data_IF_329066970453
#
_entry.id   IF_329066970453
#
_cell.length_a   1.000
_cell.length_b   1.000
_cell.length_c   1.000
_cell.angle_alpha   90.00
_cell.angle_beta   90.00
_cell.angle_gamma   90.00
#
_symmetry.space_group_name_H-M   'P 1'
#
loop_
_entity.id
_entity.type
_entity.pdbx_description
1 polymer ?
#
# COMPACT_ATOMS: atom_id res chain seq x y z
N UNK A 1 15.60 -10.04 -9.52
CA UNK A 1 14.26 -9.57 -8.95
C UNK A 1 14.22 -8.23 -9.82
N UNK A 2 15.66 -7.80 -10.31
CA UNK A 2 15.17 -6.16 -11.59
C UNK A 2 14.52 -6.51 -12.83
N UNK A 3 14.80 -7.56 -13.22
CA UNK A 3 14.45 -7.93 -14.57
C UNK A 3 13.12 -8.45 -14.17
N UNK A 4 12.57 -8.87 -13.60
CA UNK A 4 10.87 -9.41 -13.34
C UNK A 4 10.20 -7.51 -13.50
N UNK A 5 10.77 -6.87 -12.48
CA UNK A 5 10.45 -5.73 -12.18
C UNK A 5 10.03 -4.83 -13.48
N UNK A 6 10.76 -4.82 -14.16
CA UNK A 6 10.78 -4.07 -15.82
C UNK A 6 9.88 -4.79 -16.38
N UNK A 7 9.96 -5.94 -17.04
CA UNK A 7 8.83 -6.71 -16.75
C UNK A 7 7.59 -6.22 -17.01
N UNK A 8 7.03 -6.34 -15.22
CA UNK A 8 5.64 -5.70 -14.57
C UNK A 8 4.96 -4.43 -14.80
N UNK A 9 6.14 -3.79 -15.00
CA UNK A 9 6.11 -2.17 -15.31
C UNK A 9 5.54 -2.31 -17.03
N UNK A 10 5.85 -2.98 -17.97
CA UNK A 10 5.55 -2.96 -19.08
C UNK A 10 4.12 -3.59 -19.11
N UNK A 11 3.61 -4.41 -18.23
CA UNK A 11 2.18 -5.06 -17.99
C UNK A 11 1.11 -4.24 -16.93
N UNK A 12 1.38 -3.89 -16.11
CA UNK A 12 0.81 -2.87 -15.06
C UNK A 12 1.11 -1.60 -14.86
N UNK A 13 -0.31 -0.91 -14.45
CA UNK A 13 0.18 0.36 -14.12
C UNK A 13 0.52 0.65 -12.88
N UNK A 14 1.39 1.00 -12.30
CA UNK A 14 1.70 0.98 -10.79
C UNK A 14 1.26 1.96 -10.62
N UNK A 15 1.10 2.65 -9.42
CA UNK A 15 1.00 4.21 -8.95
C UNK A 15 2.50 4.29 -7.68
N UNK A 16 2.81 5.63 -7.88
CA UNK A 16 3.80 6.39 -6.68
C UNK A 16 3.12 6.43 -5.52
N UNK A 17 2.03 6.48 -5.13
CA UNK A 17 1.98 6.34 -3.83
C UNK A 17 0.76 4.85 -3.19
N UNK A 18 0.89 5.08 -1.79
CA UNK A 18 0.47 3.73 -1.51
C UNK A 18 -0.82 4.15 -0.26
N UNK A 19 -2.01 3.80 -0.28
CA UNK A 19 -3.16 4.33 0.53
C UNK A 19 -4.21 3.24 1.22
N UNK A 20 -4.79 3.05 2.03
CA UNK A 20 -5.63 2.78 2.93
C UNK A 20 -6.83 1.73 1.46
N UNK A 21 -6.96 0.61 1.39
CA UNK A 21 -7.84 0.70 0.06
C UNK A 21 -7.35 0.05 -0.82
N UNK A 22 -5.81 0.00 -1.22
CA UNK A 22 -5.68 -0.40 -2.65
C UNK A 22 -4.90 -1.57 -2.54
N UNK A 23 -4.92 -1.89 -3.71
CA UNK A 23 -4.73 -3.91 -3.85
C UNK A 23 -3.13 -3.30 -4.43
N UNK A 24 -2.21 -3.60 -3.99
CA UNK A 24 -0.63 -4.10 -4.00
C UNK A 24 -0.39 -5.13 -4.45
N UNK A 25 0.72 -5.70 -5.44
CA UNK A 25 1.30 -7.18 -5.82
C UNK A 25 2.40 -7.38 -5.48
N UNK A 26 2.56 -8.32 -4.28
CA UNK A 26 3.99 -8.23 -3.59
C UNK A 26 4.71 -9.67 -4.62
N UNK A 27 5.67 -9.40 -5.21
CA UNK A 27 6.59 -10.26 -5.33
C UNK A 27 7.68 -10.93 -4.83
N UNK A 28 7.96 -11.93 -4.63
CA UNK A 28 9.33 -12.82 -3.70
C UNK A 28 9.96 -14.09 -4.89
N UNK A 29 11.36 -13.55 -4.64
CA UNK A 29 12.63 -14.48 -5.45
C UNK A 29 12.22 -15.93 -5.32
N UNK A 30 12.19 -16.31 -4.10
CA UNK A 30 12.66 -17.30 -3.48
C UNK A 30 11.36 -17.89 -2.07
N UNK A 31 10.22 -18.91 -2.41
CA UNK A 31 9.80 -19.50 -3.22
C UNK A 31 9.56 -18.48 -4.15
N UNK A 32 9.66 -18.81 -5.53
CA UNK A 32 8.94 -17.28 -6.55
C UNK A 32 7.29 -17.50 -6.55
N UNK A 33 6.60 -16.47 -6.31
CA UNK A 33 5.62 -16.31 -5.39
C UNK A 33 4.93 -14.91 -6.05
N UNK A 34 4.09 -14.59 -6.61
CA UNK A 34 3.40 -13.44 -7.08
C UNK A 34 1.94 -13.18 -6.44
N UNK A 35 1.56 -12.19 -5.40
CA UNK A 35 0.33 -12.34 -4.43
C UNK A 35 -0.20 -11.13 -4.65
N UNK A 36 -1.63 -10.79 -4.91
CA UNK A 36 -2.14 -9.87 -4.55
C UNK A 36 -2.88 -9.87 -3.14
N UNK A 37 -2.70 -8.39 -2.36
CA UNK A 37 -3.02 -7.84 -0.96
C UNK A 37 -3.50 -6.68 -1.08
N UNK A 38 -4.64 -6.59 -0.16
CA UNK A 38 -5.39 -5.50 0.35
C UNK A 38 -4.93 -4.91 1.22
N UNK A 39 -4.80 -3.56 0.82
CA UNK A 39 -3.92 -2.65 2.56
C UNK A 39 -4.85 -2.25 3.22
N UNK A 40 -5.10 -2.59 4.45
CA UNK A 40 -6.29 -2.61 5.41
C UNK A 40 -5.84 -1.61 5.97
N UNK A 41 -4.34 -1.06 6.58
CA UNK A 41 -4.08 -0.03 7.95
C UNK A 41 -2.89 0.04 7.51
N UNK A 42 -2.72 1.69 7.81
CA UNK A 42 -1.45 2.27 7.48
C UNK A 42 -0.56 3.18 8.88
N UNK A 43 0.16 2.77 9.45
CA UNK A 43 0.34 3.63 10.90
C UNK A 43 1.76 4.00 10.84
N UNK A 44 2.01 5.08 11.32
CA UNK A 44 3.77 5.14 11.70
C UNK A 44 3.86 5.02 12.90
N UNK A 45 5.67 4.06 13.10
CA UNK A 45 6.21 3.30 13.89
C UNK A 45 6.47 4.75 15.28
N UNK A 46 5.95 5.15 16.07
CA UNK A 46 6.80 6.10 16.95
C UNK A 46 7.36 5.50 17.99
N UNK A 47 7.79 4.40 17.87
CA UNK A 47 9.14 3.36 19.00
C UNK A 47 10.41 3.75 18.16
N UNK A 48 10.40 4.24 16.48
CA UNK A 48 11.80 4.19 15.63
C UNK A 48 11.86 5.81 15.39
N UNK A 49 13.43 6.08 15.92
CA UNK A 49 13.72 7.67 15.39
C UNK A 49 13.50 7.99 13.80
N UNK A 50 13.78 7.00 12.89
CA UNK A 50 13.57 7.02 11.53
C UNK A 50 12.08 6.47 11.43
N UNK A 51 11.48 7.20 10.48
CA UNK A 51 10.51 7.06 9.49
C UNK A 51 9.93 5.29 8.92
N UNK A 52 9.54 4.47 9.81
CA UNK A 52 8.95 3.37 9.93
C UNK A 52 7.56 3.52 10.31
N UNK A 53 6.83 2.50 9.02
CA UNK A 53 5.37 2.46 8.98
C UNK A 53 5.08 1.10 9.42
N UNK A 54 4.08 0.67 10.41
CA UNK A 54 3.13 -0.73 10.08
C UNK A 54 2.40 -0.40 8.87
N UNK A 55 2.43 -1.08 8.65
CA UNK A 55 1.65 -1.87 6.74
C UNK A 55 0.86 -2.81 6.91
N UNK A 56 -0.53 -2.94 7.64
CA UNK A 56 -1.61 -4.12 7.38
C UNK A 56 -1.79 -4.26 5.98
N UNK A 57 -1.54 -5.76 5.79
CA UNK A 57 -1.89 -6.50 4.58
C UNK A 57 -3.25 -7.61 4.93
N UNK A 58 -3.70 -7.52 4.11
CA UNK A 58 -4.67 -8.75 4.00
C UNK A 58 -4.12 -9.53 2.32
N UNK A 59 -3.69 -10.37 2.72
CA UNK A 59 -3.12 -11.23 1.36
C UNK A 59 -4.37 -12.46 0.68
N UNK A 60 -4.76 -11.63 -1.00
CA UNK A 60 -5.90 -12.53 -1.39
C UNK A 60 -5.47 -13.62 -1.47
N UNK A 61 -4.78 -14.95 -0.94
CA UNK A 61 -4.88 -16.28 -1.44
C UNK A 61 -6.03 -17.12 -0.68
N UNK A 62 -6.05 -17.94 -1.03
CA UNK A 62 -6.09 -19.30 -0.55
C UNK A 62 -5.61 -19.73 0.05
N UNK A 63 -5.84 -20.41 1.86
CA UNK A 63 -6.87 -19.61 2.39
C UNK A 63 -6.27 -18.09 2.50
N UNK A 64 -7.00 -17.05 3.21
CA UNK A 64 -6.47 -15.82 3.38
C UNK A 64 -5.97 -15.92 4.63
N UNK A 65 -4.75 -14.96 4.27
CA UNK A 65 -4.17 -15.01 5.25
C UNK A 65 -3.85 -13.49 5.67
N UNK A 66 -4.03 -12.74 6.98
CA UNK A 66 -3.42 -11.46 7.64
C UNK A 66 -2.08 -11.87 7.80
N UNK A 67 -1.20 -10.86 7.45
CA UNK A 67 -0.08 -10.56 7.71
C UNK A 67 0.38 -9.23 7.66
N UNK A 68 1.64 -9.08 8.97
CA UNK A 68 1.99 -7.37 9.32
C UNK A 68 3.56 -7.65 8.95
N UNK A 69 3.96 -6.82 8.12
CA UNK A 69 5.63 -6.12 8.07
C UNK A 69 5.83 -5.03 8.27
N UNK A 70 6.86 -4.89 8.83
CA UNK A 70 7.97 -3.71 9.25
C UNK A 70 8.56 -2.66 7.94
N UNK A 71 7.98 -2.05 7.30
CA UNK A 71 8.99 -1.53 6.13
C UNK A 71 9.44 0.06 5.87
N UNK A 72 10.47 0.29 4.93
CA UNK A 72 10.40 2.04 4.67
C UNK A 72 9.85 2.06 3.66
N UNK A 73 9.81 3.64 3.61
CA UNK A 73 8.99 4.41 2.73
C UNK A 73 9.09 3.54 1.08
N UNK A 74 10.27 4.04 0.86
CA UNK A 74 11.28 3.52 -0.19
C UNK A 74 10.55 2.01 -0.58
N UNK A 75 10.70 1.11 0.19
CA UNK A 75 10.21 -0.05 0.16
C UNK A 75 8.66 -0.71 -0.53
N UNK A 76 8.05 0.23 -0.28
CA UNK A 76 6.51 -0.10 0.24
C UNK A 76 5.42 0.53 -1.36
N UNK A 77 6.67 1.76 -2.02
CA UNK A 77 6.00 2.60 -2.73
C UNK A 77 6.84 1.69 -4.00
N UNK A 78 7.68 0.58 -3.83
CA UNK A 78 8.21 0.24 -5.04
C UNK A 78 9.32 1.32 -5.48
N UNK A 79 9.71 1.80 -4.71
CA UNK A 79 11.02 2.51 -5.28
C UNK A 79 12.82 1.81 -4.63
N UNK A 80 12.44 0.71 -3.54
CA UNK A 80 13.99 0.02 -3.10
C UNK A 80 12.92 -1.44 -3.23
N UNK A 81 13.72 -2.21 -3.85
CA UNK A 81 13.50 -3.83 -3.08
C UNK A 81 13.91 -4.30 -1.83
N UNK A 82 13.63 -4.88 -0.91
CA UNK A 82 14.54 -5.69 -0.04
C UNK A 82 14.40 -6.91 0.46
N UNK A 83 15.03 -6.83 1.48
CA UNK A 83 15.11 -8.55 2.08
C UNK A 83 14.45 -8.82 2.99
N UNK A 84 13.88 -9.79 3.63
CA UNK A 84 13.21 -10.44 4.60
C UNK A 84 13.21 -11.37 4.73
N UNK A 85 13.84 -12.82 5.91
CA UNK A 85 14.15 -13.71 6.07
C UNK A 85 15.06 -14.58 5.07
N UNK A 86 16.16 -13.71 4.48
CA UNK A 86 16.85 -13.96 3.57
C UNK A 86 16.35 -13.97 1.72
N UNK A 87 15.31 -13.53 1.99
CA UNK A 87 14.84 -13.88 0.37
C UNK A 87 14.38 -12.04 0.27
N UNK A 88 14.90 -12.20 -1.13
CA UNK A 88 14.81 -11.05 -1.89
C UNK A 88 12.84 -10.41 -2.48
N UNK A 89 12.27 -9.49 -1.97
CA UNK A 89 10.94 -8.80 -1.95
C UNK A 89 10.70 -7.48 -2.81
N UNK A 90 9.56 -7.59 -3.25
CA UNK A 90 9.45 -6.31 -3.75
C UNK A 90 8.10 -5.73 -3.89
N UNK A 91 7.65 -4.82 -3.37
CA UNK A 91 6.11 -4.03 -3.14
C UNK A 91 5.79 -2.87 -4.01
N UNK A 92 4.66 -3.13 -4.46
CA UNK A 92 3.87 -1.52 -5.05
C UNK A 92 2.43 -1.73 -5.69
N UNK A 93 2.05 -0.61 -5.37
CA UNK A 93 0.56 -0.64 -5.54
C UNK A 93 0.32 -0.39 -7.19
N UNK A 94 -0.85 -1.39 -7.15
CA UNK A 94 -1.98 -1.64 -9.24
C UNK A 94 -2.57 -0.10 -9.24
N UNK A 95 -2.96 0.41 -10.17
CA UNK A 95 -4.01 0.77 -10.83
C UNK A 95 -4.76 0.13 -11.49
N UNK A 96 -5.72 0.00 -11.55
CA UNK A 96 -6.94 -0.71 -12.18
C UNK A 96 -7.57 0.26 -13.41
N UNK A 97 -7.38 1.25 -12.88
CA UNK A 97 -7.77 2.29 -14.13
C UNK A 97 -6.49 2.95 -14.94
N UNK A 98 -6.86 3.73 -15.87
CA UNK A 98 -6.13 4.57 -17.16
C UNK A 98 -5.40 5.23 -16.44
N UNK A 99 -4.15 5.96 -16.92
CA UNK A 99 -3.16 7.17 -16.02
C UNK A 99 -4.72 8.37 -16.62
N UNK A 100 -5.29 8.71 -15.72
CA UNK A 100 -6.11 9.50 -15.58
C UNK A 100 -7.25 10.03 -15.05
N UNK A 101 -7.43 8.86 -14.29
CA UNK A 101 -8.62 9.39 -13.33
C UNK A 101 -8.53 9.59 -11.87
N UNK A 102 -7.73 10.46 -11.53
CA UNK A 102 -7.29 10.83 -10.10
C UNK A 102 -8.93 11.35 -10.13
N UNK A 103 -9.96 11.16 -9.51
CA UNK A 103 -10.84 11.32 -8.86
C UNK A 103 -10.66 11.69 -7.30
N UNK A 104 -10.17 12.97 -7.09
CA UNK A 104 -10.15 13.64 -6.18
C UNK A 104 -11.13 13.18 -4.60
N UNK A 105 -10.77 12.09 -4.48
CA UNK A 105 -11.46 11.90 -2.85
C UNK A 105 -10.63 12.78 -2.05
N UNK A 106 -10.82 13.88 -2.37
CA UNK A 106 -11.19 14.88 -1.04
C UNK A 106 -12.32 14.82 -0.11
N UNK A 107 -12.00 14.29 0.79
CA UNK A 107 -12.82 13.79 2.05
C UNK A 107 -13.28 15.20 2.36
N UNK A 108 -14.77 15.68 1.64
CA UNK A 108 -15.97 16.65 2.48
C UNK A 108 -16.30 16.11 4.15
N UNK A 109 -15.37 16.29 4.79
CA UNK A 109 -15.56 16.96 5.88
C UNK A 109 -16.79 18.03 6.11
N UNK A 110 -18.30 17.41 6.32
CA UNK A 110 -18.99 18.87 6.23
C UNK A 110 -19.06 18.69 7.96
N UNK A 111 -18.80 19.98 8.10
CA UNK A 111 -18.71 20.56 8.90
C UNK A 111 -20.29 20.65 9.36
N UNK A 112 -20.87 20.11 10.17
CA UNK A 112 -22.11 20.49 10.82
C UNK A 112 -22.46 21.62 11.47
N UNK A 113 -22.35 22.83 11.16
CA UNK A 113 -22.55 24.08 11.90
C UNK A 113 -24.12 23.73 12.90
N UNK A 114 -24.01 22.98 13.80
CA UNK A 114 -25.19 23.49 14.88
C UNK A 114 -25.50 24.58 15.54
N UNK A 115 -26.58 25.73 15.07
CA UNK A 115 -27.06 26.74 15.54
C UNK A 115 -28.10 27.10 16.28
N UNK A 116 -27.26 26.55 17.57
CA UNK A 116 -28.62 27.01 18.95
C UNK A 116 -28.84 27.91 19.01
N UNK A 117 -30.51 28.00 18.98
CA UNK A 117 -31.57 29.21 18.76
C UNK A 117 -31.59 29.76 20.34
N UNK A 118 -30.79 30.87 20.93
CA UNK A 118 -30.94 30.94 22.12
C UNK A 118 -32.55 31.82 21.97
N UNK A 119 -33.58 31.40 23.26
CA UNK A 119 -34.34 31.85 23.45
C UNK A 119 -34.77 32.73 24.91
N UNK A 120 -34.47 34.09 24.78
CA UNK A 120 -35.18 34.74 25.80
C UNK A 120 -35.11 36.20 25.50
#
# INVERSE_FOLDING_TARGET
>A
MEKIIKELRSVFLFKDNTLVGDIVLIVAEKPQAMLYALVTDIQRDESRLDEWWHVSLQVLSFPPKKTMWTLRLPQFTGKEFFTMGGESRFIQAIRFDSPGEEKDLQVKGKKKKTVLRVVK
#
